data_IF_332797581435
#
_entry.id   IF_332797581435
#
_cell.length_a   1.000
_cell.length_b   1.000
_cell.length_c   1.000
_cell.angle_alpha   90.00
_cell.angle_beta   90.00
_cell.angle_gamma   90.00
#
_symmetry.space_group_name_H-M   'P 1'
#
loop_
_entity.id
_entity.type
_entity.pdbx_description
1 polymer ?
#
# COMPACT_ATOMS: atom_id res chain seq x y z
N UNK A 1 -22.35 -40.69 29.28
CA UNK A 1 -22.27 -40.36 28.02
C UNK A 1 -20.62 -40.89 27.23
N UNK A 2 -20.87 -42.13 26.94
CA UNK A 2 -19.38 -42.87 26.49
C UNK A 2 -18.28 -41.81 25.59
N UNK A 3 -17.39 -41.25 26.03
CA UNK A 3 -16.07 -40.75 24.86
C UNK A 3 -16.02 -41.64 23.87
N UNK A 4 -15.39 -40.67 22.79
CA UNK A 4 -15.10 -41.33 21.29
C UNK A 4 -13.96 -42.00 21.04
N UNK A 5 -13.96 -43.53 21.07
CA UNK A 5 -12.84 -43.99 20.90
C UNK A 5 -11.83 -43.45 20.44
N UNK A 6 -10.10 -43.67 21.18
CA UNK A 6 -8.55 -43.29 20.68
C UNK A 6 -8.92 -43.09 18.92
N UNK A 7 -9.19 -44.00 18.56
CA UNK A 7 -9.31 -44.16 17.18
C UNK A 7 -9.74 -43.62 16.33
N UNK A 8 -10.97 -42.81 16.75
CA UNK A 8 -11.68 -41.97 16.18
C UNK A 8 -11.00 -40.71 16.21
N UNK A 9 -10.41 -40.36 17.50
CA UNK A 9 -9.77 -38.94 17.66
C UNK A 9 -8.48 -38.70 17.02
N UNK A 10 -7.83 -40.20 16.98
CA UNK A 10 -6.69 -40.22 16.04
C UNK A 10 -7.07 -40.14 14.47
N UNK A 11 -7.79 -40.43 14.00
CA UNK A 11 -8.34 -40.32 12.76
C UNK A 11 -9.18 -39.54 12.21
N UNK A 12 -9.78 -38.93 13.04
CA UNK A 12 -10.62 -37.09 13.18
C UNK A 12 -10.15 -36.57 12.12
N UNK A 13 -8.67 -36.29 11.78
CA UNK A 13 -8.12 -35.22 11.10
C UNK A 13 -8.05 -35.69 9.62
N UNK A 14 -8.54 -36.74 9.14
CA UNK A 14 -8.50 -37.40 7.84
C UNK A 14 -10.05 -36.95 7.57
N UNK A 15 -10.90 -37.14 8.48
CA UNK A 15 -12.42 -36.81 8.24
C UNK A 15 -12.46 -35.55 7.90
N UNK A 16 -11.98 -34.75 8.70
CA UNK A 16 -11.90 -33.10 8.78
C UNK A 16 -11.78 -32.58 7.72
N UNK A 17 -10.10 -33.29 7.34
CA UNK A 17 -9.46 -32.59 5.89
C UNK A 17 -10.78 -33.06 4.57
N UNK A 18 -11.51 -33.91 4.79
CA UNK A 18 -12.57 -34.68 3.82
C UNK A 18 -13.62 -33.62 3.68
N UNK A 19 -13.97 -33.31 4.91
CA UNK A 19 -15.25 -32.55 5.47
C UNK A 19 -14.83 -30.88 4.38
N UNK A 20 -13.72 -30.69 5.12
CA UNK A 20 -13.38 -28.92 4.93
C UNK A 20 -13.26 -29.23 3.06
N UNK A 21 -12.85 -30.08 2.34
CA UNK A 21 -12.76 -30.19 1.21
C UNK A 21 -14.01 -30.49 0.36
N UNK A 22 -14.87 -30.75 0.85
CA UNK A 22 -16.34 -30.94 0.80
C UNK A 22 -17.08 -29.70 0.65
N UNK A 23 -16.52 -29.26 1.46
CA UNK A 23 -17.20 -27.22 2.22
C UNK A 23 -17.02 -26.64 0.98
N UNK A 24 -16.29 -26.75 0.25
CA UNK A 24 -15.60 -25.85 -0.94
C UNK A 24 -15.91 -26.75 -2.20
N UNK A 25 -16.62 -27.54 -2.34
CA UNK A 25 -16.53 -28.62 -3.54
C UNK A 25 -18.71 -28.30 -3.43
N UNK A 26 -18.42 -27.48 -5.18
CA UNK A 26 -20.11 -27.72 -5.65
C UNK A 26 -20.06 -28.95 -6.51
N UNK A 27 -21.16 -29.39 -6.11
CA UNK A 27 -22.29 -30.31 -6.44
C UNK A 27 -22.38 -30.64 -8.21
N UNK A 28 -22.49 -29.63 -8.50
CA UNK A 28 -22.53 -29.41 -10.16
C UNK A 28 -22.56 -27.96 -10.30
N UNK A 29 -21.54 -27.75 -11.72
CA UNK A 29 -21.68 -26.20 -12.12
C UNK A 29 -22.35 -26.43 -13.62
N UNK A 30 -23.58 -25.52 -13.29
CA UNK A 30 -24.64 -25.53 -14.58
C UNK A 30 -23.97 -24.04 -15.10
N UNK A 31 -23.89 -24.19 -16.38
CA UNK A 31 -23.35 -22.51 -16.85
C UNK A 31 -25.35 -22.29 -17.49
N UNK A 32 -24.56 -20.90 -16.79
CA UNK A 32 -25.98 -19.77 -17.22
C UNK A 32 -25.36 -18.81 -18.35
N UNK A 33 -26.52 -18.93 -19.46
CA UNK A 33 -26.07 -18.10 -20.59
C UNK A 33 -26.48 -16.60 -19.90
N UNK A 34 -27.37 -16.14 -19.57
CA UNK A 34 -27.72 -15.12 -19.08
C UNK A 34 -26.75 -14.66 -18.44
N UNK A 35 -26.20 -14.80 -17.15
CA UNK A 35 -25.27 -14.01 -16.50
C UNK A 35 -24.00 -14.14 -17.55
N UNK A 36 -23.61 -15.15 -18.20
CA UNK A 36 -22.53 -14.78 -19.42
C UNK A 36 -22.61 -13.53 -20.54
N UNK A 37 -24.16 -13.33 -20.57
CA UNK A 37 -24.48 -11.89 -21.43
C UNK A 37 -23.97 -10.92 -20.48
N UNK A 38 -24.45 -10.90 -19.53
CA UNK A 38 -24.75 -9.94 -18.53
C UNK A 38 -22.68 -9.47 -17.94
N UNK A 39 -22.42 -10.37 -18.73
CA UNK A 39 -20.59 -10.90 -17.74
C UNK A 39 -19.92 -10.30 -19.13
N UNK A 40 -20.22 -10.20 -19.85
CA UNK A 40 -20.12 -9.80 -21.27
C UNK A 40 -20.06 -8.55 -21.41
N UNK A 41 -21.32 -7.97 -21.48
CA UNK A 41 -21.64 -6.62 -21.93
C UNK A 41 -21.39 -5.51 -20.41
N UNK A 42 -21.56 -5.90 -19.46
CA UNK A 42 -21.66 -5.13 -17.63
C UNK A 42 -20.32 -4.64 -17.30
N UNK A 43 -18.96 -4.66 -18.78
CA UNK A 43 -17.84 -3.95 -17.92
C UNK A 43 -18.05 -2.78 -17.05
N UNK A 44 -18.69 -2.04 -17.07
CA UNK A 44 -18.83 -1.24 -16.01
C UNK A 44 -18.94 -1.23 -14.44
N UNK A 45 -20.28 -1.89 -14.72
CA UNK A 45 -20.65 -2.82 -13.48
C UNK A 45 -19.64 -3.71 -12.69
N UNK A 46 -18.81 -4.65 -13.33
CA UNK A 46 -17.69 -5.01 -12.51
C UNK A 46 -16.71 -4.44 -12.24
N UNK A 47 -16.38 -3.40 -12.94
CA UNK A 47 -15.15 -2.35 -12.47
C UNK A 47 -15.79 -1.87 -11.11
N UNK A 48 -16.87 -1.14 -11.57
CA UNK A 48 -17.26 -0.70 -10.21
C UNK A 48 -17.49 -1.57 -8.98
N UNK A 49 -17.98 -2.92 -9.36
CA UNK A 49 -18.15 -4.45 -7.84
C UNK A 49 -16.25 -4.28 -7.74
N UNK A 50 -15.70 -4.73 -8.24
CA UNK A 50 -14.07 -4.40 -8.24
C UNK A 50 -13.62 -3.50 -7.24
N UNK A 51 -13.94 -2.34 -7.86
CA UNK A 51 -13.75 -1.10 -6.75
C UNK A 51 -14.12 -1.17 -5.40
N UNK A 52 -15.48 -1.26 -5.43
CA UNK A 52 -15.90 -1.54 -4.25
C UNK A 52 -15.43 -2.62 -2.94
N UNK A 53 -15.54 -3.76 -3.90
CA UNK A 53 -14.89 -4.95 -3.48
C UNK A 53 -13.13 -4.72 -2.79
N UNK A 54 -12.81 -3.90 -3.18
CA UNK A 54 -11.19 -3.21 -2.94
C UNK A 54 -11.40 -2.38 -1.62
N UNK A 55 -12.35 -1.44 -1.82
CA UNK A 55 -12.69 -0.43 -0.88
C UNK A 55 -13.27 -1.32 0.43
N UNK A 56 -14.09 -2.47 0.25
CA UNK A 56 -14.49 -2.78 1.47
C UNK A 56 -13.35 -3.79 2.11
N UNK A 57 -12.24 -4.25 1.08
CA UNK A 57 -11.53 -5.01 1.89
C UNK A 57 -10.46 -4.11 2.80
N UNK A 58 -10.28 -3.07 2.23
CA UNK A 58 -9.43 -2.27 2.27
C UNK A 58 -10.08 -1.30 4.15
N UNK A 59 -11.53 -1.22 4.08
CA UNK A 59 -11.97 -1.21 5.36
C UNK A 59 -11.70 -2.02 6.64
N UNK A 60 -12.19 -3.31 5.66
CA UNK A 60 -11.92 -4.56 6.61
C UNK A 60 -10.93 -4.77 7.30
N UNK A 61 -9.59 -4.63 6.35
CA UNK A 61 -8.34 -4.70 6.92
C UNK A 61 -8.24 -3.64 7.92
N UNK A 62 -8.31 -2.40 8.14
CA UNK A 62 -8.24 -1.45 8.75
C UNK A 62 -8.81 -1.39 10.06
N UNK A 63 -10.63 -2.22 10.57
CA UNK A 63 -11.24 -2.24 11.15
C UNK A 63 -10.32 -3.77 12.02
N UNK A 64 -9.77 -4.77 11.42
CA UNK A 64 -8.70 -5.86 12.24
C UNK A 64 -7.87 -5.06 12.99
N UNK A 65 -6.90 -4.44 11.97
CA UNK A 65 -5.54 -3.50 12.20
C UNK A 65 -6.26 -3.00 13.78
N UNK A 66 -7.21 -1.94 13.75
CA UNK A 66 -7.52 -0.85 14.61
C UNK A 66 -8.02 -2.11 16.09
N UNK A 67 -8.57 -2.99 16.12
CA UNK A 67 -9.06 -4.05 17.13
C UNK A 67 -7.78 -4.53 17.85
N UNK A 68 -7.11 -5.16 16.54
CA UNK A 68 -5.24 -5.82 17.18
C UNK A 68 -4.70 -4.56 18.14
N UNK A 69 -4.58 -3.13 17.80
CA UNK A 69 -3.71 -2.21 18.24
C UNK A 69 -4.48 -1.93 19.79
N UNK A 70 -6.03 -2.13 19.46
CA UNK A 70 -6.64 -1.79 20.85
C UNK A 70 -6.56 -3.05 21.91
N UNK A 71 -6.22 -4.19 21.62
CA UNK A 71 -6.04 -5.09 22.08
C UNK A 71 -4.74 -5.33 22.85
N UNK A 72 -3.53 -4.91 22.03
CA UNK A 72 -2.36 -4.30 22.43
C UNK A 72 -1.91 -3.71 23.56
N UNK A 73 -2.57 -1.98 23.08
CA UNK A 73 -2.84 -1.08 24.06
C UNK A 73 -3.03 -2.03 25.53
N UNK A 74 -4.44 -2.78 25.76
CA UNK A 74 -5.01 -3.29 26.81
C UNK A 74 -4.24 -4.39 27.51
N UNK A 75 -3.55 -5.01 26.93
CA UNK A 75 -2.57 -5.96 27.29
C UNK A 75 -0.77 -5.43 27.96
N UNK A 76 -0.95 -4.10 27.26
CA UNK A 76 0.26 -3.38 27.57
C UNK A 76 -0.07 -2.50 29.04
N UNK A 77 -0.97 -2.30 29.08
CA UNK A 77 -1.70 -1.49 30.02
C UNK A 77 -1.85 -2.45 31.35
N UNK A 78 -2.71 -3.91 30.86
CA UNK A 78 -2.34 -5.16 32.19
C UNK A 78 -0.98 -5.71 32.64
N UNK A 79 -0.12 -5.71 31.63
CA UNK A 79 1.24 -5.76 31.83
C UNK A 79 2.08 -4.67 32.79
N UNK A 80 1.60 -3.56 32.54
CA UNK A 80 2.21 -2.20 33.53
C UNK A 80 1.80 -2.34 34.42
N UNK A 81 0.46 -2.20 35.11
CA UNK A 81 -0.78 -2.49 36.23
C UNK A 81 0.07 -3.57 36.97
N UNK A 82 0.13 -4.68 36.52
CA UNK A 82 1.13 -5.80 37.21
C UNK A 82 2.17 -6.02 37.49
N UNK A 83 2.92 -4.77 36.79
CA UNK A 83 4.73 -4.57 37.08
C UNK A 83 4.63 -3.73 38.51
N UNK A 84 3.38 -2.65 38.85
CA UNK A 84 3.50 -2.00 39.30
C UNK A 84 3.45 -2.48 40.55
N UNK A 85 2.01 -3.28 40.77
CA UNK A 85 1.68 -4.52 42.11
C UNK A 85 3.08 -5.05 42.46
N UNK A 86 3.79 -5.06 41.51
CA UNK A 86 4.91 -6.28 41.88
C UNK A 86 5.47 -5.59 42.23
N UNK A 87 5.80 -4.64 41.91
CA UNK A 87 7.07 -3.46 42.44
C UNK A 87 6.25 -2.78 44.19
N UNK A 88 5.27 -2.91 43.95
CA UNK A 88 4.71 -2.15 45.34
C UNK A 88 4.47 -3.21 46.45
N UNK A 89 4.17 -4.36 46.41
CA UNK A 89 3.90 -5.80 46.90
C UNK A 89 5.81 -5.57 47.65
N UNK A 90 6.92 -5.71 46.61
CA UNK A 90 8.34 -5.97 46.87
C UNK A 90 8.53 -4.79 47.85
N UNK A 91 7.85 -3.38 47.57
CA UNK A 91 8.65 -2.08 48.58
C UNK A 91 7.76 -2.09 49.99
N UNK A 92 6.70 -3.05 50.00
CA UNK A 92 5.99 -3.71 51.40
C UNK A 92 6.75 -4.65 52.32
N UNK A 93 7.05 -5.35 51.18
CA UNK A 93 8.13 -7.03 51.64
C UNK A 93 9.37 -6.35 52.63
N UNK A 94 9.89 -5.45 51.99
CA UNK A 94 10.88 -4.90 52.02
C UNK A 94 10.92 -3.55 53.51
N UNK A 95 9.77 -2.73 53.70
CA UNK A 95 9.65 -1.88 54.88
C UNK A 95 8.88 -2.99 55.67
N UNK A 96 8.22 -4.05 55.73
CA UNK A 96 7.71 -4.74 56.83
C UNK A 96 8.30 -5.92 57.43
N UNK A 97 9.51 -6.46 56.86
CA UNK A 97 10.22 -7.18 57.40
C UNK A 97 9.29 -8.39 57.57
N UNK A 98 9.37 -9.58 56.83
CA UNK A 98 8.86 -10.96 56.93
C UNK A 98 7.89 -10.80 57.91
N UNK A 99 6.90 -10.44 57.80
CA UNK A 99 5.27 -10.96 58.19
C UNK A 99 4.84 -11.70 57.30
N UNK A 100 5.19 -12.84 57.50
CA UNK A 100 4.82 -14.29 56.01
C UNK A 100 3.04 -14.09 56.86
N UNK A 101 2.33 -14.26 55.98
CA UNK A 101 0.97 -14.89 56.19
C UNK A 101 -0.23 -13.26 56.27
N UNK A 102 -0.13 -13.30 55.00
CA UNK A 102 -1.88 -12.84 54.87
C UNK A 102 -2.12 -13.50 52.96
N UNK A 103 -2.93 -14.65 53.76
CA UNK A 103 -3.43 -15.47 52.35
C UNK A 103 -4.48 -14.37 51.52
N UNK A 104 -3.74 -13.95 50.65
CA UNK A 104 -4.99 -12.73 49.51
C UNK A 104 -5.23 -14.47 48.37
N UNK A 105 -6.00 -15.05 48.74
CA UNK A 105 -6.55 -15.79 47.29
C UNK A 105 -7.21 -14.51 46.67
N UNK A 106 -6.85 -13.77 45.89
CA UNK A 106 -7.52 -12.80 44.98
C UNK A 106 -7.10 -13.70 43.49
N UNK A 107 -7.65 -14.68 43.92
CA UNK A 107 -8.56 -15.23 42.15
C UNK A 107 -9.79 -14.47 42.04
N UNK A 108 -9.18 -13.00 42.14
CA UNK A 108 -10.52 -11.94 41.76
C UNK A 108 -10.45 -11.50 40.18
N UNK A 109 -10.70 -12.27 39.14
CA UNK A 109 -10.85 -11.98 38.05
C UNK A 109 -11.38 -10.33 38.06
N UNK A 110 -10.50 -9.30 38.51
CA UNK A 110 -10.51 -7.39 38.14
C UNK A 110 -10.63 -7.25 36.88
N UNK A 111 -12.22 -8.01 36.29
CA UNK A 111 -12.77 -7.35 35.21
C UNK A 111 -12.89 -5.77 35.86
N UNK A 112 -11.59 -5.29 35.33
CA UNK A 112 -11.92 -3.28 34.84
C UNK A 112 -12.19 -2.75 33.73
N UNK A 113 -13.84 -3.32 34.12
CA UNK A 113 -14.46 -2.23 32.92
C UNK A 113 -14.19 -0.98 33.63
N UNK A 114 -13.18 -0.04 33.04
CA UNK A 114 -12.73 1.15 32.84
C UNK A 114 -13.68 1.39 31.97
N UNK A 115 -14.76 1.79 32.08
CA UNK A 115 -16.06 2.24 30.97
C UNK A 115 -15.05 4.16 31.15
N UNK A 116 -14.25 4.21 30.66
CA UNK A 116 -13.88 5.69 30.09
C UNK A 116 -15.06 5.63 28.32
N UNK A 117 -16.06 5.90 28.52
CA UNK A 117 -16.75 6.56 27.80
C UNK A 117 -16.59 7.58 26.85
N UNK A 118 -16.31 8.00 25.79
CA UNK A 118 -15.98 9.12 25.43
C UNK A 118 -16.76 8.85 23.86
N UNK A 119 -18.14 8.86 23.93
CA UNK A 119 -19.06 9.07 23.01
C UNK A 119 -19.73 10.36 23.09
N UNK A 120 -18.19 11.00 22.28
CA UNK A 120 -18.96 12.12 21.52
C UNK A 120 -18.78 11.84 20.09
N UNK A 121 -20.00 11.07 19.91
CA UNK A 121 -20.80 11.05 18.64
C UNK A 121 -22.12 11.79 18.86
N UNK A 122 -22.10 13.44 19.00
CA UNK A 122 -23.42 13.80 18.66
C UNK A 122 -23.08 14.79 17.21
N UNK A 123 -23.98 14.32 16.44
CA UNK A 123 -24.31 15.43 15.61
C UNK A 123 -23.50 16.84 15.13
N UNK A 124 -22.85 16.57 13.73
CA UNK A 124 -22.82 17.77 13.05
C UNK A 124 -23.29 17.26 11.87
N UNK A 125 -24.44 17.62 11.36
CA UNK A 125 -25.49 18.24 10.68
C UNK A 125 -24.51 17.27 9.13
N UNK A 126 -25.92 16.49 8.39
CA UNK A 126 -26.08 16.73 7.46
C UNK A 126 -26.05 18.21 7.06
N UNK A 127 -25.15 18.92 5.83
CA UNK A 127 -24.80 20.45 5.73
C UNK A 127 -24.47 20.14 4.01
N UNK A 128 -26.27 20.31 3.01
CA UNK A 128 -26.22 20.79 2.10
C UNK A 128 -25.01 21.56 1.91
N UNK A 129 -24.79 20.92 0.61
CA UNK A 129 -22.97 21.38 -0.15
C UNK A 129 -23.77 22.05 -1.38
N UNK A 130 -24.43 23.94 -0.60
CA UNK A 130 -25.08 24.29 -2.01
C UNK A 130 -23.63 25.18 -2.15
N UNK A 131 -23.58 25.75 -3.29
CA UNK A 131 -22.28 25.95 -3.81
C UNK A 131 -22.38 27.56 -3.99
N UNK A 132 -21.28 28.22 -4.32
CA UNK A 132 -20.91 29.77 -4.29
C UNK A 132 -19.75 30.62 -3.40
N UNK A 133 -19.05 31.24 -4.04
CA UNK A 133 -18.25 32.36 -3.52
C UNK A 133 -16.85 32.38 -2.69
N UNK A 134 -15.63 32.62 -2.70
CA UNK A 134 -15.26 33.12 -3.86
C UNK A 134 -13.64 33.26 -3.65
N UNK A 135 -13.16 31.99 -3.77
CA UNK A 135 -11.68 31.45 -3.59
C UNK A 135 -10.20 31.80 -4.72
N UNK A 136 -11.19 32.74 -5.69
CA UNK A 136 -9.86 33.29 -6.29
C UNK A 136 -8.97 33.50 -5.58
N UNK A 137 -8.19 33.37 -4.94
CA UNK A 137 -7.01 33.68 -4.29
C UNK A 137 -5.89 33.50 -5.16
N UNK A 138 -5.48 34.32 -6.26
CA UNK A 138 -4.53 33.94 -7.07
C UNK A 138 -3.08 33.82 -6.56
N UNK A 139 -2.89 32.63 -6.99
CA UNK A 139 -1.58 31.94 -6.50
C UNK A 139 -0.47 33.13 -7.29
N UNK A 140 0.26 34.17 -6.28
CA UNK A 140 1.19 35.03 -6.37
C UNK A 140 2.85 33.77 -6.39
N UNK A 141 2.96 33.71 -7.41
CA UNK A 141 4.52 32.59 -7.44
C UNK A 141 5.43 33.18 -7.27
N UNK A 142 5.99 32.58 -6.05
CA UNK A 142 7.45 32.53 -5.47
C UNK A 142 8.09 33.37 -6.57
N UNK A 143 8.84 34.53 -6.05
CA UNK A 143 9.88 35.50 -7.38
C UNK A 143 11.20 34.19 -7.18
N UNK A 144 11.18 34.01 -9.31
CA UNK A 144 12.29 33.10 -9.33
C UNK A 144 13.49 33.67 -9.38
N UNK A 145 14.31 33.60 -7.91
CA UNK A 145 15.60 33.59 -7.92
C UNK A 145 16.32 32.66 -8.96
N UNK A 146 16.88 33.91 -9.04
CA UNK A 146 17.97 32.75 -10.68
C UNK A 146 18.90 31.69 -9.92
N UNK A 147 18.34 30.47 -10.95
CA UNK A 147 18.40 28.87 -10.78
C UNK A 147 20.59 28.61 -10.10
N UNK A 148 20.56 28.74 -8.95
CA UNK A 148 21.58 28.17 -9.19
C UNK A 148 21.24 26.74 -9.65
N UNK A 149 22.38 26.34 -10.35
CA UNK A 149 22.43 24.60 -10.61
C UNK A 149 22.13 24.15 -9.36
N UNK A 150 21.03 23.69 -9.07
CA UNK A 150 20.93 22.99 -7.87
C UNK A 150 21.02 21.17 -8.46
N UNK A 151 22.33 21.14 -8.40
CA UNK A 151 23.08 19.75 -9.35
C UNK A 151 22.53 18.70 -7.56
N UNK A 152 21.88 17.72 -7.72
CA UNK A 152 20.89 16.92 -6.87
C UNK A 152 22.02 16.27 -6.07
N UNK A 153 21.54 15.88 -4.65
CA UNK A 153 22.21 15.58 -3.74
C UNK A 153 22.77 14.42 -3.90
N UNK A 154 23.02 13.50 -4.83
CA UNK A 154 23.55 11.75 -4.99
C UNK A 154 24.96 12.11 -5.40
N UNK A 155 25.44 13.08 -6.14
CA UNK A 155 26.66 13.32 -6.83
C UNK A 155 27.70 14.14 -6.44
N UNK A 156 27.35 15.08 -4.79
CA UNK A 156 28.60 15.72 -4.60
C UNK A 156 29.80 14.87 -4.12
N UNK A 157 30.92 15.07 -4.76
CA UNK A 157 32.44 14.91 -4.41
C UNK A 157 32.59 16.10 -3.43
N UNK A 158 32.70 16.15 -2.12
CA UNK A 158 32.83 16.96 -1.35
C UNK A 158 34.50 16.72 -0.68
N UNK A 159 35.55 17.87 -1.31
CA UNK A 159 37.03 18.13 -1.52
C UNK A 159 37.38 18.50 -0.08
N UNK A 160 37.52 18.50 0.98
CA UNK A 160 38.01 19.37 2.00
C UNK A 160 39.41 19.13 2.05
N UNK A 161 39.77 20.40 2.46
CA UNK A 161 40.87 20.97 1.89
C UNK A 161 41.45 21.53 3.42
N UNK A 162 42.03 20.64 4.41
CA UNK A 162 42.74 21.13 5.90
C UNK A 162 44.10 22.01 5.76
N UNK A 163 43.81 23.30 5.89
CA UNK A 163 45.34 24.03 6.00
C UNK A 163 46.13 24.17 7.61
N UNK A 164 45.12 23.90 8.19
CA UNK A 164 45.54 23.82 10.04
C UNK A 164 46.51 22.95 10.96
N UNK A 165 47.78 23.37 11.45
CA UNK A 165 48.57 22.46 11.61
C UNK A 165 48.06 21.74 12.39
N UNK A 166 46.83 21.67 13.27
CA UNK A 166 46.10 20.51 14.54
C UNK A 166 45.37 19.85 13.97
N UNK A 167 45.22 19.60 12.62
CA UNK A 167 44.19 18.82 11.94
C UNK A 167 44.30 17.21 11.79
N UNK A 168 43.69 16.16 11.94
CA UNK A 168 44.25 14.91 12.28
C UNK A 168 44.96 14.39 10.73
N UNK A 169 44.69 15.04 9.45
CA UNK A 169 44.72 14.32 8.55
C UNK A 169 45.35 15.95 8.08
N UNK A 170 46.64 15.77 7.64
CA UNK A 170 47.33 17.30 6.71
C UNK A 170 47.07 17.26 5.07
N UNK A 171 46.27 17.77 4.19
CA UNK A 171 46.24 17.42 2.75
C UNK A 171 44.53 17.72 1.94
N UNK A 172 44.45 16.94 1.03
CA UNK A 172 43.42 17.01 0.68
C UNK A 172 42.41 15.65 0.86
N UNK A 173 41.02 15.61 1.65
CA UNK A 173 40.85 13.89 1.70
C UNK A 173 39.34 14.22 1.00
N UNK A 174 38.99 13.30 -0.15
CA UNK A 174 38.05 13.29 -0.92
C UNK A 174 36.62 12.23 0.01
N UNK A 175 35.91 12.67 0.19
CA UNK A 175 34.48 11.65 0.72
C UNK A 175 33.99 10.97 -0.61
N UNK A 176 33.63 9.74 -1.21
CA UNK A 176 32.80 9.55 -2.05
C UNK A 176 31.69 8.61 -1.46
N UNK A 177 30.95 8.82 -1.65
CA UNK A 177 29.45 8.64 -1.62
C UNK A 177 28.72 7.28 -2.46
N UNK A 178 28.96 6.39 -2.02
CA UNK A 178 28.90 4.95 -2.95
C UNK A 178 27.40 5.56 -2.55
N UNK A 179 26.73 4.72 -3.73
CA UNK A 179 24.97 4.12 -3.70
C UNK A 179 24.81 2.92 -2.83
N UNK A 180 24.05 3.59 -1.64
CA UNK A 180 23.50 1.97 -0.58
C UNK A 180 22.65 1.26 -1.00
N UNK A 181 23.13 0.17 -2.35
CA UNK A 181 22.36 -0.66 -2.43
C UNK A 181 21.46 -1.41 -1.15
N UNK A 182 20.51 -1.56 -0.90
CA UNK A 182 19.38 -1.71 0.25
C UNK A 182 19.98 -3.56 0.07
N UNK A 183 20.81 -3.95 1.05
CA UNK A 183 21.14 -5.61 1.57
C UNK A 183 22.74 -5.57 0.60
N UNK A 184 23.60 -4.95 -0.29
CA UNK A 184 24.10 -4.99 -0.94
C UNK A 184 23.93 -6.18 -2.16
N UNK A 185 22.59 -6.39 -2.66
CA UNK A 185 22.27 -6.99 -3.47
C UNK A 185 22.40 -6.09 -4.65
N UNK A 186 23.00 -7.07 -6.26
CA UNK A 186 23.10 -6.27 -7.06
C UNK A 186 22.09 -5.94 -8.13
N UNK A 187 21.11 -5.23 -8.19
CA UNK A 187 20.53 -4.50 -8.92
C UNK A 187 19.68 -5.15 -10.49
N UNK A 188 20.75 -5.41 -10.77
CA UNK A 188 20.80 -6.56 -12.23
C UNK A 188 20.29 -7.73 -11.68
N UNK A 189 21.08 -8.69 -10.49
CA UNK A 189 19.78 -9.96 -10.47
C UNK A 189 18.75 -9.97 -9.81
N UNK A 190 18.39 -8.48 -9.04
CA UNK A 190 16.93 -8.30 -8.91
C UNK A 190 16.06 -8.66 -10.20
N UNK A 191 16.31 -7.48 -10.93
CA UNK A 191 15.80 -7.29 -12.03
C UNK A 191 15.74 -8.27 -12.66
N UNK A 192 17.09 -8.87 -13.02
CA UNK A 192 16.54 -10.69 -13.46
C UNK A 192 15.78 -11.67 -13.34
N UNK A 193 15.66 -11.68 -11.58
CA UNK A 193 15.11 -12.55 -11.35
C UNK A 193 12.94 -11.56 -11.34
N UNK A 194 13.25 -10.96 -11.58
CA UNK A 194 11.58 -10.04 -12.08
C UNK A 194 11.44 -9.77 -13.21
N UNK A 195 12.24 -10.38 -14.23
CA UNK A 195 12.60 -10.74 -15.82
C UNK A 195 12.70 -9.06 -16.27
N UNK A 196 13.13 -8.09 -16.01
CA UNK A 196 13.25 -6.46 -16.32
C UNK A 196 14.30 -6.13 -17.21
N UNK A 197 14.34 -6.27 -18.12
CA UNK A 197 14.98 -5.68 -19.45
C UNK A 197 15.65 -4.06 -18.52
N UNK A 198 16.79 -4.13 -17.94
CA UNK A 198 17.37 -2.90 -17.48
C UNK A 198 18.43 -1.81 -19.15
N UNK A 199 18.08 -2.78 -19.83
CA UNK A 199 18.82 -2.08 -20.68
C UNK A 199 18.33 -0.87 -21.43
N UNK A 200 16.81 -1.44 -21.35
CA UNK A 200 15.89 -0.24 -21.55
C UNK A 200 15.04 0.92 -21.17
N UNK A 201 15.67 0.64 -19.45
CA UNK A 201 15.54 1.47 -18.30
C UNK A 201 15.49 3.34 -18.68
N UNK A 202 16.43 3.36 -19.13
CA UNK A 202 16.92 5.06 -19.80
C UNK A 202 15.48 5.35 -20.80
N UNK A 203 15.03 4.69 -21.94
CA UNK A 203 14.46 4.70 -23.11
C UNK A 203 12.92 4.68 -22.24
N UNK A 204 12.48 4.00 -20.90
CA UNK A 204 11.33 4.13 -20.62
C UNK A 204 11.29 5.86 -19.64
N UNK A 205 12.00 5.44 -19.10
CA UNK A 205 12.10 6.48 -18.23
C UNK A 205 11.97 8.20 -18.75
N UNK A 206 12.65 8.28 -20.14
CA UNK A 206 12.75 9.40 -21.30
C UNK A 206 10.98 9.34 -21.68
N UNK A 207 10.36 8.42 -22.51
CA UNK A 207 9.43 8.10 -22.60
C UNK A 207 7.90 8.30 -21.14
N UNK A 208 8.72 8.22 -20.05
CA UNK A 208 7.71 8.42 -18.89
C UNK A 208 7.90 9.94 -18.60
N UNK A 209 8.91 10.47 -18.53
CA UNK A 209 9.17 12.09 -18.16
C UNK A 209 7.96 12.73 -19.62
N UNK A 210 8.39 12.59 -20.62
CA UNK A 210 7.79 12.61 -21.82
C UNK A 210 6.14 12.96 -21.90
N UNK A 211 5.60 11.85 -21.28
CA UNK A 211 3.80 11.39 -21.05
C UNK A 211 4.03 12.45 -19.82
N UNK A 212 4.15 12.65 -18.71
CA UNK A 212 3.91 13.36 -17.74
C UNK A 212 3.84 15.06 -17.82
N UNK A 213 5.23 15.42 -18.77
CA UNK A 213 5.47 16.81 -19.59
C UNK A 213 3.77 17.08 -20.44
N UNK A 214 3.41 15.91 -21.45
CA UNK A 214 2.50 16.11 -22.40
C UNK A 214 1.03 16.64 -21.38
N UNK A 215 1.41 15.59 -20.49
CA UNK A 215 -0.16 15.28 -19.24
C UNK A 215 -0.39 16.84 -18.67
N UNK A 216 0.72 17.58 -18.29
CA UNK A 216 0.89 18.66 -17.51
C UNK A 216 0.41 19.84 -18.27
N UNK A 217 0.72 19.89 -19.87
CA UNK A 217 0.34 20.63 -20.95
C UNK A 217 -1.27 20.86 -21.08
N UNK A 218 -1.64 19.73 -20.70
CA UNK A 218 -2.96 19.16 -21.15
C UNK A 218 -4.18 19.70 -20.22
N UNK A 219 -3.10 19.95 -18.58
CA UNK A 219 -3.86 20.33 -17.41
C UNK A 219 -4.18 21.72 -17.60
N UNK A 220 -2.48 22.13 -17.57
CA UNK A 220 -2.59 23.81 -17.43
C UNK A 220 -3.45 24.29 -18.80
N UNK A 221 -4.44 23.79 -20.01
CA UNK A 221 -4.50 23.89 -20.76
C UNK A 221 -3.79 24.66 -22.22
N UNK A 222 -2.50 24.61 -22.36
CA UNK A 222 -1.30 24.96 -23.05
C UNK A 222 -1.60 24.56 -24.05
N UNK A 223 -1.60 23.21 -24.33
CA UNK A 223 -1.80 21.99 -24.75
C UNK A 223 -3.31 21.74 -25.42
N UNK A 224 -3.98 21.41 -26.56
CA UNK A 224 -5.27 20.75 -26.55
C UNK A 224 -5.00 19.78 -27.52
N UNK A 225 -5.94 18.56 -27.36
CA UNK A 225 -5.69 17.61 -28.49
C UNK A 225 -6.00 17.80 -29.45
N UNK A 226 -5.14 17.65 -30.62
CA UNK A 226 -6.09 17.95 -32.28
C UNK A 226 -6.70 16.79 -32.26
N UNK A 227 -8.02 17.73 -32.35
CA UNK A 227 -8.64 16.63 -32.98
C UNK A 227 -8.66 15.69 -34.17
N UNK A 228 -8.77 14.62 -34.08
CA UNK A 228 -8.75 13.45 -35.89
C UNK A 228 -9.59 13.79 -36.72
N UNK A 229 -9.47 14.52 -37.98
CA UNK A 229 -9.98 14.39 -38.56
C UNK A 229 -11.08 13.06 -38.94
N UNK A 230 -12.37 13.04 -38.65
CA UNK A 230 -13.49 12.41 -38.96
C UNK A 230 -13.32 11.85 -40.68
N UNK A 231 -12.53 10.40 -40.83
CA UNK A 231 -12.78 10.02 -42.29
C UNK A 231 -14.02 9.80 -42.86
N UNK A 232 -14.52 10.58 -43.29
CA UNK A 232 -15.59 10.80 -44.01
C UNK A 232 -16.02 9.11 -44.45
N UNK A 233 -16.80 8.32 -44.37
CA UNK A 233 -16.99 6.97 -45.05
C UNK A 233 -17.25 7.20 -46.37
N UNK A 234 -15.67 6.55 -47.04
CA UNK A 234 -15.64 6.23 -48.70
C UNK A 234 -15.37 5.01 -48.89
N UNK A 235 -16.16 4.17 -49.48
CA UNK A 235 -15.35 3.18 -49.87
C UNK A 235 -13.87 3.09 -50.39
N UNK A 236 -12.94 2.61 -50.06
CA UNK A 236 -11.20 2.73 -50.28
C UNK A 236 -11.19 2.70 -51.90
N UNK A 237 -10.51 3.16 -52.68
CA UNK A 237 -10.43 2.82 -54.25
C UNK A 237 -10.11 1.42 -54.16
N UNK A 238 -9.61 1.18 -55.67
CA UNK A 238 -8.83 -0.24 -55.94
C UNK A 238 -7.18 -0.22 -55.86
N UNK A 239 -6.93 0.98 -55.69
CA UNK A 239 -5.44 1.23 -55.57
C UNK A 239 -5.14 0.97 -53.72
N UNK A 240 -5.73 1.57 -52.86
CA UNK A 240 -5.96 2.14 -51.31
C UNK A 240 -5.85 0.64 -51.02
N UNK A 241 -7.36 -0.22 -51.72
CA UNK A 241 -7.18 -1.12 -50.99
C UNK A 241 -6.17 -2.53 -50.96
N UNK A 242 -5.51 -2.30 -52.35
CA UNK A 242 -4.73 -2.99 -52.44
C UNK A 242 -3.27 -2.44 -51.70
N UNK A 243 -3.21 -1.62 -51.41
CA UNK A 243 -1.63 -1.00 -50.27
C UNK A 243 -2.19 -1.20 -48.62
N UNK A 244 -3.66 -1.59 -47.95
CA UNK A 244 -3.99 -1.55 -47.26
C UNK A 244 -3.60 -3.32 -46.87
N UNK A 245 -4.18 -3.87 -48.26
CA UNK A 245 -3.96 -5.72 -48.14
C UNK A 245 -2.58 -5.67 -48.07
N UNK A 246 -1.60 -5.01 -48.47
CA UNK A 246 -0.08 -5.01 -48.74
C UNK A 246 0.41 -5.12 -47.13
N UNK A 247 0.17 -3.48 -46.50
CA UNK A 247 0.49 -3.71 -45.31
C UNK A 247 0.19 -4.75 -44.10
N UNK A 248 -1.21 -5.08 -44.31
CA UNK A 248 -1.55 -6.15 -43.16
C UNK A 248 -0.54 -7.35 -43.81
N UNK A 249 -0.38 -7.74 -44.82
CA UNK A 249 0.41 -8.86 -44.97
C UNK A 249 2.23 -8.76 -44.95
N UNK A 250 2.25 -7.46 -44.71
CA UNK A 250 3.56 -7.32 -44.30
C UNK A 250 3.71 -7.36 -42.72
N UNK A 251 2.55 -6.95 -42.18
CA UNK A 251 2.53 -6.65 -40.77
C UNK A 251 2.16 -8.55 -39.94
N UNK A 252 1.86 -9.45 -41.20
CA UNK A 252 1.82 -11.09 -40.67
C UNK A 252 3.13 -11.68 -41.00
N UNK A 253 3.86 -10.94 -41.82
CA UNK A 253 4.63 -11.80 -41.83
C UNK A 253 5.97 -11.69 -41.13
N UNK A 254 6.22 -10.70 -40.13
CA UNK A 254 6.79 -9.82 -38.74
C UNK A 254 6.61 -10.30 -37.58
#
# INVERSE_FOLDING_TARGET
MAGKPNREILTGGKRYKQQSSRKHRVEEVVFDGEARVDYLTGFHKRKLQRQKRAQEFAKEQERLARLEERAKIREERKKNIHKQLEKYNRSIKELNGDVTELNTSSDSELEANVAYDNNENRNRSDREFTQEEDDNADWVGFDEEPEKDVRGILKRKEVYVSTSENAPIKGKSSVEIEDLAPHGMDITQIAQANFVDLTKSKEILDKSIERAKKYAELINGTRTPKAKSKKKFRYLSKTERKANTRKERSKKRR
#
